data_IF_702431310165
#
_entry.id   IF_702431310165
#
_cell.length_a   1.000
_cell.length_b   1.000
_cell.length_c   1.000
_cell.angle_alpha   90.00
_cell.angle_beta   90.00
_cell.angle_gamma   90.00
#
_symmetry.space_group_name_H-M   'P 1'
#
loop_
_entity.id
_entity.type
_entity.pdbx_description
1 polymer ?
#
# COMPACT_ATOMS: atom_id res chain seq x y z
N UNK A 1 15.03 30.72 58.80
CA UNK A 1 13.96 31.68 58.28
C UNK A 1 13.37 30.43 57.35
N UNK A 2 12.22 29.37 57.79
CA UNK A 2 11.74 28.31 56.31
C UNK A 2 10.92 29.28 55.56
N UNK A 3 10.79 29.28 53.98
CA UNK A 3 9.82 29.69 53.16
C UNK A 3 9.67 28.53 52.32
N UNK A 4 8.34 27.68 52.65
CA UNK A 4 7.74 27.17 51.64
C UNK A 4 7.89 27.27 50.70
N UNK A 5 8.20 26.46 49.49
CA UNK A 5 7.36 26.97 48.06
C UNK A 5 6.69 25.66 47.74
N UNK A 6 5.28 26.16 47.68
CA UNK A 6 4.14 25.31 47.16
C UNK A 6 3.98 24.78 46.16
N UNK A 7 4.12 23.76 45.80
CA UNK A 7 3.62 23.10 44.46
C UNK A 7 2.47 23.70 43.87
N UNK A 8 2.21 23.96 42.92
CA UNK A 8 1.40 24.07 41.66
C UNK A 8 1.40 23.10 41.05
N UNK A 9 1.04 21.78 41.21
CA UNK A 9 0.56 21.15 40.00
C UNK A 9 -0.64 21.48 39.30
N UNK A 10 -0.09 21.48 38.07
CA UNK A 10 -1.26 22.39 36.73
C UNK A 10 -1.80 21.11 36.19
N UNK A 11 -3.09 21.25 36.47
CA UNK A 11 -4.14 19.97 36.10
C UNK A 11 -4.68 21.11 34.43
N UNK A 12 -3.64 19.74 33.51
CA UNK A 12 -4.04 20.39 32.37
C UNK A 12 -4.33 19.33 31.46
N UNK A 13 -4.89 18.84 31.80
CA UNK A 13 -5.50 17.25 31.18
C UNK A 13 -6.99 17.12 31.24
N UNK A 14 -8.04 17.62 30.64
CA UNK A 14 -9.43 18.13 30.44
C UNK A 14 -10.05 18.79 30.03
N UNK A 15 -9.93 19.14 29.00
CA UNK A 15 -10.97 19.66 27.83
C UNK A 15 -10.34 19.84 26.85
N UNK A 16 -11.06 18.30 26.18
CA UNK A 16 -11.42 17.75 24.59
C UNK A 16 -12.67 17.07 24.68
N UNK A 17 -13.46 17.34 25.73
CA UNK A 17 -14.76 16.21 25.91
C UNK A 17 -16.17 16.94 25.76
N UNK A 18 -15.92 17.85 25.32
CA UNK A 18 -17.21 18.99 25.40
C UNK A 18 -17.41 19.48 23.89
N UNK A 19 -18.36 18.29 23.25
CA UNK A 19 -18.95 19.30 21.72
C UNK A 19 -19.59 17.45 21.42
N UNK A 20 -19.86 16.87 22.28
CA UNK A 20 -20.99 15.69 22.31
C UNK A 20 -21.87 15.71 23.84
N UNK A 21 -22.15 16.69 24.43
CA UNK A 21 -23.07 16.49 25.71
C UNK A 21 -23.98 17.09 26.02
N UNK A 22 -25.05 17.47 25.23
CA UNK A 22 -26.66 18.22 25.97
C UNK A 22 -26.43 16.83 26.71
N UNK A 23 -26.40 16.62 28.32
CA UNK A 23 -27.24 15.69 28.91
C UNK A 23 -28.62 16.27 29.31
N UNK A 24 -29.37 15.48 28.19
CA UNK A 24 -30.87 14.85 28.63
C UNK A 24 -30.75 13.91 29.33
N UNK A 25 -30.65 13.70 30.48
CA UNK A 25 -30.93 12.27 31.17
C UNK A 25 -31.83 11.52 31.26
N UNK A 26 -31.99 10.53 30.17
CA UNK A 26 -32.55 9.62 30.40
C UNK A 26 -31.72 8.35 30.38
N UNK A 27 -32.34 7.53 31.57
CA UNK A 27 -31.91 6.66 32.78
C UNK A 27 -31.72 5.44 31.54
N UNK A 28 -32.13 5.23 30.48
CA UNK A 28 -32.11 3.85 29.55
C UNK A 28 -31.42 3.69 28.35
N UNK A 29 -30.34 4.98 28.38
CA UNK A 29 -29.05 4.95 27.14
C UNK A 29 -28.12 4.21 28.24
N UNK A 30 -27.63 2.30 27.92
CA UNK A 30 -26.70 1.73 28.19
C UNK A 30 -25.53 2.31 27.52
N UNK A 31 -24.79 2.67 28.38
CA UNK A 31 -23.29 2.78 28.13
C UNK A 31 -22.90 2.24 27.05
N UNK A 32 -22.79 3.03 25.80
CA UNK A 32 -22.23 2.09 24.95
C UNK A 32 -20.56 1.48 24.71
N UNK A 33 -20.07 0.52 25.52
CA UNK A 33 -18.90 0.07 25.27
C UNK A 33 -18.47 -0.33 24.08
N UNK A 34 -17.43 0.58 23.59
CA UNK A 34 -16.81 0.06 22.11
C UNK A 34 -15.83 -0.93 22.88
N UNK A 35 -15.70 -1.84 21.52
CA UNK A 35 -13.74 -2.44 22.19
C UNK A 35 -12.83 -1.49 21.43
N UNK A 36 -11.93 -2.22 22.12
CA UNK A 36 -10.11 -1.25 22.16
C UNK A 36 -10.13 -1.25 20.82
N UNK A 37 -9.35 0.05 20.42
CA UNK A 37 -8.94 0.07 19.18
C UNK A 37 -8.32 -1.45 18.57
N UNK A 38 -7.19 -1.80 19.03
CA UNK A 38 -6.49 -3.10 18.44
C UNK A 38 -7.95 -4.43 18.18
N UNK A 39 -8.98 -4.32 19.01
CA UNK A 39 -10.05 -4.75 19.16
C UNK A 39 -10.72 -4.97 18.12
N UNK A 40 -11.26 -3.40 17.60
CA UNK A 40 -12.05 -3.26 16.33
C UNK A 40 -11.33 -3.69 15.09
N UNK A 41 -9.95 -3.42 15.24
CA UNK A 41 -9.18 -3.85 13.93
C UNK A 41 -9.07 -5.02 14.14
N UNK A 42 -8.79 -5.45 12.52
CA UNK A 42 -8.69 -6.64 11.74
C UNK A 42 -7.21 -6.68 11.40
N UNK A 43 -6.07 -7.23 11.77
CA UNK A 43 -4.75 -7.39 11.33
C UNK A 43 -4.35 -8.60 10.10
N UNK A 44 -5.36 -7.83 9.01
CA UNK A 44 -5.18 -8.69 7.66
C UNK A 44 -4.08 -9.04 7.02
N UNK A 45 -3.03 -8.36 6.97
CA UNK A 45 -2.46 -8.32 5.81
C UNK A 45 -0.81 -7.90 7.04
N UNK A 46 0.07 -8.84 6.81
CA UNK A 46 1.09 -8.61 7.76
C UNK A 46 2.42 -9.34 6.36
N UNK A 47 3.06 -8.84 5.78
CA UNK A 47 4.19 -9.29 4.64
C UNK A 47 4.80 -10.30 5.31
N UNK A 48 4.90 -10.63 6.39
CA UNK A 48 6.03 -12.07 6.89
C UNK A 48 4.94 -13.03 7.30
N UNK A 49 3.91 -12.46 7.87
CA UNK A 49 2.56 -13.67 8.75
C UNK A 49 1.68 -14.51 7.61
N UNK A 50 1.93 -13.80 6.27
CA UNK A 50 1.44 -15.00 5.18
C UNK A 50 -0.12 -15.43 4.98
N UNK A 51 -0.97 -14.12 5.70
CA UNK A 51 -2.55 -14.75 5.25
C UNK A 51 -3.41 -14.00 3.88
N UNK A 52 -2.35 -13.35 3.06
CA UNK A 52 -2.82 -12.19 2.35
C UNK A 52 -2.45 -12.70 0.79
N UNK A 53 -3.47 -12.51 -0.08
CA UNK A 53 -3.49 -12.17 -1.37
C UNK A 53 -2.74 -10.70 -1.58
N UNK A 54 -3.11 -10.55 -3.32
CA UNK A 54 -3.12 -8.75 -3.91
C UNK A 54 -1.27 -8.75 -3.83
N UNK A 55 -0.33 -9.75 -3.93
CA UNK A 55 0.70 -9.00 -3.49
C UNK A 55 1.39 -7.85 -2.47
N UNK A 56 0.74 -7.99 -1.35
CA UNK A 56 0.88 -7.10 -0.18
C UNK A 56 2.99 -6.57 -0.52
N UNK A 57 3.40 -5.19 -0.19
CA UNK A 57 4.49 -4.52 -0.13
C UNK A 57 4.91 -5.49 1.95
N UNK A 58 6.15 -5.91 1.70
CA UNK A 58 6.56 -6.53 2.61
C UNK A 58 6.95 -5.82 3.79
N UNK A 59 6.77 -3.92 3.64
CA UNK A 59 7.28 -3.30 4.33
C UNK A 59 6.02 -2.56 4.83
N UNK A 60 5.00 -2.90 4.78
CA UNK A 60 3.83 -2.30 5.12
C UNK A 60 2.62 -2.98 6.30
N UNK A 61 2.16 -2.31 7.22
CA UNK A 61 1.27 -2.75 7.76
C UNK A 61 -0.11 -2.41 7.40
N UNK A 62 -0.79 -3.36 7.46
CA UNK A 62 -2.42 -3.23 6.85
C UNK A 62 -3.18 -3.47 7.96
N UNK A 63 -4.19 -3.10 8.52
CA UNK A 63 -5.28 -3.21 9.49
C UNK A 63 -6.47 -2.97 8.67
N UNK A 64 -7.89 -3.77 8.66
CA UNK A 64 -9.00 -3.48 8.40
C UNK A 64 -10.10 -3.26 9.05
N UNK A 65 -10.98 -2.67 8.93
CA UNK A 65 -12.66 -2.90 9.34
C UNK A 65 -13.11 -3.60 8.23
N UNK A 66 -14.13 -4.07 8.04
CA UNK A 66 -15.23 -4.78 7.52
C UNK A 66 -16.54 -4.94 7.68
N UNK A 67 -17.57 -4.00 7.40
CA UNK A 67 -18.91 -4.27 7.86
C UNK A 67 -19.83 -4.12 6.78
N UNK A 68 -21.51 -4.99 7.18
CA UNK A 68 -22.00 -4.81 6.54
C UNK A 68 -23.08 -3.24 7.08
N UNK A 69 -23.25 -2.76 5.62
CA UNK A 69 -23.53 -1.36 5.60
C UNK A 69 -25.13 -0.95 5.60
N UNK A 70 -25.72 -2.54 5.13
CA UNK A 70 -26.99 -2.60 5.05
C UNK A 70 -28.14 -1.96 4.80
N UNK A 71 -27.87 -1.48 3.50
CA UNK A 71 -28.60 0.01 2.72
C UNK A 71 -30.04 0.32 3.48
N UNK A 72 -30.54 -0.81 3.73
CA UNK A 72 -32.16 -0.81 3.57
C UNK A 72 -32.61 -1.56 5.44
N UNK A 73 -31.77 -1.71 6.21
CA UNK A 73 -31.67 -2.34 7.19
C UNK A 73 -30.74 -1.03 8.42
N UNK A 74 -30.74 -2.15 9.29
CA UNK A 74 -30.25 -1.38 10.64
C UNK A 74 -29.40 -0.41 10.49
N UNK A 75 -28.34 -0.83 9.70
CA UNK A 75 -26.94 0.34 9.78
C UNK A 75 -27.14 1.43 8.29
N UNK A 76 -28.42 1.21 7.77
CA UNK A 76 -28.52 2.34 6.42
C UNK A 76 -28.55 3.40 6.96
N UNK A 77 -28.54 3.83 8.43
CA UNK A 77 -28.32 5.41 8.78
C UNK A 77 -26.93 5.56 9.90
N UNK A 78 -26.16 4.81 9.59
CA UNK A 78 -24.58 4.85 10.47
C UNK A 78 -23.57 5.42 9.23
N UNK A 79 -22.94 6.02 10.07
CA UNK A 79 -21.66 6.88 9.46
C UNK A 79 -20.88 6.08 10.64
N UNK A 80 -19.77 6.05 9.54
CA UNK A 80 -18.48 5.65 11.20
C UNK A 80 -17.55 7.36 10.84
N UNK A 81 -17.32 7.23 12.55
CA UNK A 81 -16.19 8.63 12.75
C UNK A 81 -14.83 7.86 13.46
N UNK A 82 -13.86 7.63 12.88
CA UNK A 82 -12.91 7.20 12.74
C UNK A 82 -11.34 8.44 13.47
N UNK A 83 -11.27 8.41 14.49
CA UNK A 83 -10.23 9.51 15.59
C UNK A 83 -8.87 8.37 16.03
N UNK A 84 -7.92 9.28 15.55
CA UNK A 84 -6.55 8.72 16.04
C UNK A 84 -5.51 10.16 15.57
N UNK A 85 -4.29 9.50 16.07
CA UNK A 85 -2.86 9.65 16.09
C UNK A 85 -2.68 9.79 14.85
N UNK A 86 -2.01 10.61 14.23
CA UNK A 86 -0.79 10.29 13.05
C UNK A 86 0.09 9.76 13.45
N UNK A 87 0.19 8.40 12.78
CA UNK A 87 1.83 7.89 13.13
C UNK A 87 2.81 8.00 12.30
N UNK A 88 3.85 8.11 12.91
CA UNK A 88 5.56 7.91 12.05
C UNK A 88 5.78 7.12 10.97
N UNK A 89 5.58 7.27 10.14
CA UNK A 89 5.52 6.53 8.67
C UNK A 89 6.16 6.84 7.96
N UNK A 90 6.55 6.41 6.79
CA UNK A 90 6.91 6.93 5.34
C UNK A 90 5.85 7.61 4.82
N UNK A 91 4.67 7.03 4.88
CA UNK A 91 3.36 7.09 4.30
C UNK A 91 2.38 6.16 5.25
N UNK A 92 1.11 7.19 4.90
CA UNK A 92 -0.04 6.43 5.97
C UNK A 92 -1.23 6.55 4.81
N UNK A 93 -2.14 5.66 5.26
CA UNK A 93 -3.67 6.23 4.14
C UNK A 93 -4.71 5.27 4.46
N UNK A 94 -6.07 5.95 4.63
CA UNK A 94 -6.94 4.97 4.58
C UNK A 94 -7.79 4.49 3.02
N UNK A 95 -7.73 3.94 2.64
CA UNK A 95 -8.79 3.42 1.51
C UNK A 95 -9.80 2.30 1.49
N UNK A 96 -10.92 2.92 0.89
CA UNK A 96 -11.91 2.31 1.27
C UNK A 96 -12.70 1.73 0.26
N UNK A 97 -13.34 0.57 0.16
CA UNK A 97 -13.29 -0.20 -0.44
C UNK A 97 -15.57 -1.18 -0.31
N UNK A 98 -15.42 -1.50 -1.61
CA UNK A 98 -17.11 -2.47 -1.84
C UNK A 98 -15.91 -3.79 -1.92
N UNK A 99 -16.07 -4.21 -0.34
CA UNK A 99 -15.77 -5.72 -0.05
C UNK A 99 -16.07 -6.78 -0.74
N UNK A 100 -17.60 -6.54 -1.65
CA UNK A 100 -18.04 -7.61 -2.55
C UNK A 100 -16.91 -7.70 -3.79
N UNK A 101 -16.71 -6.82 -4.13
CA UNK A 101 -16.14 -6.47 -5.56
C UNK A 101 -14.29 -6.22 -5.52
N UNK A 102 -13.99 -6.35 -3.99
CA UNK A 102 -12.45 -5.66 -3.85
C UNK A 102 -12.10 -4.73 -4.74
N UNK A 103 -13.19 -4.16 -4.83
CA UNK A 103 -12.58 -2.21 -5.93
C UNK A 103 -12.92 -0.96 -5.06
N UNK A 104 -11.72 -0.33 -4.87
CA UNK A 104 -11.58 0.85 -4.04
C UNK A 104 -12.86 2.11 -4.62
N UNK A 105 -12.92 2.55 -3.58
CA UNK A 105 -14.15 3.31 -3.92
C UNK A 105 -13.97 4.74 -3.54
N UNK A 106 -12.90 5.02 -2.71
CA UNK A 106 -12.51 6.79 -2.17
C UNK A 106 -11.35 6.11 -1.23
N UNK A 107 -10.88 6.68 -0.45
CA UNK A 107 -9.88 6.60 0.69
C UNK A 107 -9.41 8.22 0.67
N UNK A 108 -8.47 8.44 2.25
CA UNK A 108 -7.42 9.96 1.77
C UNK A 108 -6.61 9.25 2.10
N UNK A 109 -4.87 9.67 1.54
CA UNK A 109 -4.01 9.60 1.74
C UNK A 109 -3.52 10.45 2.81
N UNK A 110 -2.35 10.29 3.49
CA UNK A 110 -2.04 11.42 4.74
C UNK A 110 -2.05 12.69 4.33
N UNK A 111 -1.46 13.24 3.07
CA UNK A 111 -1.15 14.96 2.39
C UNK A 111 -2.51 15.02 2.50
N UNK A 112 -3.83 14.23 2.57
CA UNK A 112 -5.11 14.92 1.86
C UNK A 112 -5.77 14.98 3.34
N UNK A 113 -5.48 14.18 4.22
CA UNK A 113 -6.09 14.45 6.02
C UNK A 113 -5.80 15.79 6.80
N UNK A 114 -6.75 16.08 6.80
CA UNK A 114 -6.47 17.57 7.39
C UNK A 114 -6.74 17.26 9.06
N UNK A 115 -5.42 18.14 9.69
CA UNK A 115 -5.55 17.89 10.96
C UNK A 115 -7.09 17.94 12.26
N UNK A 116 -6.82 17.63 13.14
CA UNK A 116 -8.06 18.36 14.12
C UNK A 116 -7.42 19.31 14.67
N UNK A 117 -8.49 20.41 15.11
CA UNK A 117 -7.85 21.81 15.82
C UNK A 117 -6.64 21.97 16.64
N UNK A 118 -5.71 22.52 16.61
CA UNK A 118 -4.52 22.40 17.28
C UNK A 118 -3.32 21.86 17.15
N UNK A 119 -3.89 20.44 16.34
CA UNK A 119 -2.65 19.78 15.71
C UNK A 119 -2.13 20.36 14.21
N UNK A 120 -1.07 19.84 13.92
CA UNK A 120 -0.55 19.74 12.35
C UNK A 120 -0.38 18.50 11.68
N UNK A 121 -0.48 18.66 10.52
CA UNK A 121 -0.22 17.21 9.45
C UNK A 121 1.31 16.81 9.51
N UNK A 122 1.93 16.34 10.03
CA UNK A 122 2.93 15.43 10.12
C UNK A 122 3.99 15.10 8.71
N UNK A 123 3.30 14.82 7.80
CA UNK A 123 3.33 14.31 6.59
C UNK A 123 3.69 15.77 5.78
N UNK A 124 3.17 16.98 6.22
CA UNK A 124 3.05 18.54 5.27
C UNK A 124 4.27 19.10 5.87
N UNK A 125 4.55 18.93 7.53
CA UNK A 125 5.39 19.77 8.41
C UNK A 125 5.74 19.02 9.42
N UNK A 126 6.88 19.46 9.94
CA UNK A 126 7.69 18.67 10.68
C UNK A 126 6.88 18.78 12.08
N UNK A 127 7.14 17.88 12.53
CA UNK A 127 6.26 17.86 14.43
C UNK A 127 6.37 17.15 15.27
N UNK A 128 7.06 17.75 16.62
CA UNK A 128 7.35 16.81 17.92
C UNK A 128 6.32 16.43 18.61
N UNK A 129 5.24 16.83 18.22
CA UNK A 129 4.02 16.89 19.14
C UNK A 129 3.17 15.73 18.43
N UNK A 130 2.16 14.72 19.36
CA UNK A 130 1.13 14.09 18.59
C UNK A 130 0.08 14.94 18.25
N UNK A 131 -0.20 14.83 16.89
CA UNK A 131 -1.01 15.45 16.38
C UNK A 131 -1.92 14.26 16.01
N UNK A 132 -3.32 14.87 15.76
CA UNK A 132 -4.46 14.19 15.63
C UNK A 132 -5.50 14.90 14.88
N UNK A 133 -6.56 13.23 14.04
CA UNK A 133 -7.65 13.35 12.97
C UNK A 133 -8.42 12.36 13.19
N UNK A 134 -9.55 12.95 12.83
CA UNK A 134 -10.93 12.73 12.50
C UNK A 134 -11.46 12.64 11.76
N UNK A 135 -11.45 11.73 10.47
CA UNK A 135 -12.21 10.86 9.33
C UNK A 135 -13.54 10.71 9.66
N UNK A 136 -14.18 10.63 8.52
CA UNK A 136 -15.79 10.50 8.71
C UNK A 136 -15.83 9.52 7.60
N UNK A 137 -16.89 7.85 7.79
CA UNK A 137 -17.58 7.55 6.08
C UNK A 137 -18.77 7.60 6.72
N UNK A 138 -19.37 8.27 5.44
CA UNK A 138 -20.72 8.11 5.75
C UNK A 138 -21.71 7.87 4.77
N UNK A 139 -22.80 6.95 4.64
CA UNK A 139 -23.17 6.72 3.51
C UNK A 139 -24.02 7.56 2.47
N UNK A 140 -24.08 7.05 1.42
CA UNK A 140 -24.33 7.99 -0.20
C UNK A 140 -25.81 8.91 0.30
N UNK A 141 -26.67 8.34 1.18
CA UNK A 141 -27.87 8.88 1.90
C UNK A 141 -27.57 9.91 2.63
N UNK A 142 -27.18 10.40 3.14
CA UNK A 142 -25.99 11.39 3.47
C UNK A 142 -26.18 12.86 3.40
N UNK A 143 -27.08 13.53 3.60
CA UNK A 143 -27.12 15.05 2.65
C UNK A 143 -25.93 15.76 3.16
N UNK A 144 -25.67 16.94 1.99
CA UNK A 144 -24.84 17.99 1.93
C UNK A 144 -24.37 18.32 3.70
N UNK A 145 -25.96 19.23 3.86
CA UNK A 145 -25.98 20.22 5.00
C UNK A 145 -25.61 19.01 6.05
N UNK A 146 -26.05 18.14 6.49
CA UNK A 146 -25.94 16.72 7.60
C UNK A 146 -23.96 16.75 7.16
N UNK A 147 -23.36 16.46 6.40
CA UNK A 147 -22.66 16.20 5.75
C UNK A 147 -21.11 17.49 6.58
N UNK A 148 -21.89 18.81 6.03
CA UNK A 148 -21.42 20.06 6.94
C UNK A 148 -21.05 19.86 8.64
N UNK A 149 -22.34 19.67 8.73
CA UNK A 149 -22.37 19.79 10.43
C UNK A 149 -21.41 18.71 10.88
N UNK A 150 -20.91 17.87 10.23
CA UNK A 150 -19.99 16.70 11.13
C UNK A 150 -18.48 18.12 11.23
N UNK A 151 -18.04 19.27 10.82
CA UNK A 151 -16.73 19.89 11.06
C UNK A 151 -16.16 19.50 10.96
N UNK A 152 -15.75 18.49 10.02
CA UNK A 152 -14.13 17.76 9.65
C UNK A 152 -14.94 17.67 8.20
N UNK A 153 -13.26 17.92 7.20
CA UNK A 153 -12.88 18.09 6.00
C UNK A 153 -12.61 16.51 5.59
N UNK A 154 -12.35 16.22 6.16
CA UNK A 154 -12.19 14.23 5.91
C UNK A 154 -13.28 13.46 5.98
N UNK A 155 -13.68 13.46 4.91
CA UNK A 155 -15.57 12.83 4.63
C UNK A 155 -14.98 11.77 3.46
N UNK A 156 -15.27 10.88 3.20
CA UNK A 156 -15.42 9.74 2.70
C UNK A 156 -17.11 9.04 2.43
N UNK A 157 -17.37 9.21 1.57
CA UNK A 157 -18.89 8.57 0.83
C UNK A 157 -18.93 7.99 0.43
N UNK A 158 -20.19 6.69 1.18
CA UNK A 158 -20.10 5.32 0.29
C UNK A 158 -20.54 5.81 -0.53
N UNK A 159 -20.20 4.55 -2.14
CA UNK A 159 -21.01 4.28 -2.92
C UNK A 159 -22.51 4.30 -3.25
N UNK A 160 -22.73 4.64 -3.36
CA UNK A 160 -24.35 4.11 -3.65
C UNK A 160 -24.53 2.63 -4.23
N UNK A 161 -25.28 1.76 -3.47
CA UNK A 161 -25.74 0.21 -3.89
C UNK A 161 -24.34 -0.51 -2.93
N UNK A 162 -23.58 -0.01 -2.29
CA UNK A 162 -22.50 -1.01 -1.49
C UNK A 162 -22.95 -1.61 -0.68
N UNK A 163 -23.58 -3.05 -0.26
CA UNK A 163 -23.87 -3.49 1.17
C UNK A 163 -22.90 -3.65 2.26
N UNK A 164 -21.61 -4.25 1.25
CA UNK A 164 -20.73 -4.40 2.25
C UNK A 164 -19.24 -3.71 2.19
N UNK A 165 -18.70 -3.03 3.38
CA UNK A 165 -17.80 -2.08 3.01
C UNK A 165 -16.47 -2.49 3.61
N UNK A 166 -15.57 -2.27 3.50
CA UNK A 166 -14.03 -2.35 3.97
C UNK A 166 -13.24 -0.98 4.27
N UNK A 167 -12.60 -0.55 5.26
CA UNK A 167 -11.49 0.59 5.15
C UNK A 167 -10.34 -0.10 5.48
N UNK A 168 -9.28 -0.18 4.90
CA UNK A 168 -7.94 -0.53 5.34
C UNK A 168 -7.39 0.83 5.36
N UNK A 169 -6.36 0.62 6.69
CA UNK A 169 -5.04 1.36 6.97
C UNK A 169 -4.00 0.36 6.42
N UNK A 170 -2.90 1.76 5.68
CA UNK A 170 -2.01 1.38 5.02
C UNK A 170 -0.90 2.32 6.03
N UNK A 171 -0.06 1.22 6.78
CA UNK A 171 1.50 2.70 7.03
C UNK A 171 2.75 1.65 6.40
N UNK A 172 3.36 2.77 5.88
CA UNK A 172 4.48 2.25 4.95
C UNK A 172 5.92 2.72 6.01
N UNK A 173 6.85 1.86 6.38
CA UNK A 173 7.75 2.13 6.96
C UNK A 173 7.80 2.26 8.52
N UNK A 174 6.49 2.14 9.36
CA UNK A 174 6.04 2.63 10.34
C UNK A 174 7.33 2.63 11.67
N UNK A 175 7.49 3.22 12.18
CA UNK A 175 8.14 3.00 13.80
C UNK A 175 7.13 1.84 14.17
N UNK A 176 8.36 0.99 15.12
CA UNK A 176 7.18 -0.52 15.30
C UNK A 176 5.80 -0.86 14.92
N UNK A 177 4.63 -1.63 15.39
CA UNK A 177 4.10 -1.96 14.96
C UNK A 177 2.73 -1.02 14.38
N UNK A 178 2.57 0.11 14.96
CA UNK A 178 1.47 1.06 14.34
C UNK A 178 2.14 2.66 14.16
N UNK A 179 3.39 2.79 14.07
CA UNK A 179 3.87 3.96 14.14
C UNK A 179 4.05 5.09 15.19
N UNK A 180 4.01 3.86 16.14
CA UNK A 180 4.47 4.74 17.86
C UNK A 180 3.30 5.13 17.92
N UNK A 181 1.81 5.30 17.42
CA UNK A 181 0.45 5.53 17.99
C UNK A 181 0.05 4.47 18.00
N UNK A 182 -1.49 4.47 19.06
CA UNK A 182 -2.33 3.26 18.78
C UNK A 182 -3.47 3.63 17.21
N UNK A 183 -3.60 2.40 17.41
CA UNK A 183 -4.99 2.64 16.20
C UNK A 183 -5.82 3.29 16.32
N UNK A 184 -6.34 4.15 15.40
CA UNK A 184 -7.79 4.81 15.58
C UNK A 184 -8.79 3.94 15.84
N UNK A 185 -9.73 4.91 16.87
CA UNK A 185 -10.87 4.40 17.78
C UNK A 185 -11.77 4.48 15.94
N UNK A 186 -12.62 3.58 16.12
CA UNK A 186 -14.11 3.65 15.13
C UNK A 186 -15.14 3.37 16.41
N UNK A 187 -15.57 5.04 16.18
CA UNK A 187 -17.09 5.30 16.96
C UNK A 187 -18.24 5.33 15.32
N UNK A 188 -19.73 5.15 16.15
CA UNK A 188 -20.33 5.43 14.79
C UNK A 188 -21.33 6.50 15.85
N UNK A 189 -22.10 7.07 14.13
CA UNK A 189 -23.19 8.12 14.58
C UNK A 189 -24.07 7.55 13.94
N UNK A 190 -25.19 7.89 14.37
CA UNK A 190 -26.61 7.70 13.91
C UNK A 190 -26.55 9.52 12.55
N UNK A 191 -26.83 9.53 11.75
CA UNK A 191 -26.54 10.12 10.70
C UNK A 191 -27.80 11.42 10.44
N UNK A 192 -29.06 10.59 11.26
CA UNK A 192 -30.06 12.00 11.33
C UNK A 192 -29.92 13.03 12.41
N UNK A 193 -29.67 12.18 13.31
CA UNK A 193 -29.47 13.05 15.04
C UNK A 193 -28.24 13.22 15.40
N UNK A 194 -26.97 12.84 14.70
CA UNK A 194 -25.40 12.96 14.67
C UNK A 194 -25.16 12.35 16.32
N UNK A 195 -26.07 11.09 16.87
CA UNK A 195 -25.24 10.78 18.41
C UNK A 195 -24.66 9.76 18.13
N UNK A 196 -24.16 9.80 18.92
CA UNK A 196 -23.34 8.43 19.18
C UNK A 196 -24.13 7.38 19.28
N UNK A 197 -23.43 6.04 18.29
CA UNK A 197 -24.38 4.76 18.22
C UNK A 197 -23.67 3.33 18.43
N UNK A 198 -23.97 2.14 19.12
CA UNK A 198 -23.37 1.29 18.53
C UNK A 198 -22.54 0.83 17.39
N UNK A 199 -21.67 0.78 16.95
CA UNK A 199 -20.51 0.73 15.99
C UNK A 199 -21.44 -0.66 15.48
N UNK A 200 -21.39 -1.04 13.81
CA UNK A 200 -21.32 -2.58 13.14
C UNK A 200 -20.50 -3.49 13.47
N UNK A 201 -20.92 -4.71 13.69
CA UNK A 201 -19.84 -5.41 14.19
C UNK A 201 -18.86 -5.87 12.84
N UNK A 202 -17.34 -5.85 13.53
CA UNK A 202 -16.60 -6.05 11.99
C UNK A 202 -16.64 -7.64 11.88
N UNK A 203 -17.08 -7.93 10.75
CA UNK A 203 -16.55 -8.77 9.80
C UNK A 203 -15.35 -9.32 9.35
N UNK A 204 -15.20 -10.73 8.52
CA UNK A 204 -14.12 -10.68 8.05
C UNK A 204 -14.03 -10.07 6.57
N UNK A 205 -13.31 -9.75 6.08
CA UNK A 205 -12.91 -9.34 4.98
C UNK A 205 -12.88 -10.72 3.58
N UNK A 206 -13.60 -10.18 2.78
CA UNK A 206 -13.54 -11.11 1.15
C UNK A 206 -12.37 -11.25 0.51
N UNK A 207 -11.21 -9.85 0.73
CA UNK A 207 -10.69 -10.35 -0.11
C UNK A 207 -9.53 -11.59 -0.24
N UNK A 208 -9.83 -12.87 0.36
CA UNK A 208 -9.25 -13.64 0.34
C UNK A 208 -9.77 -14.55 -0.68
N UNK A 209 -11.29 -13.99 -1.51
CA UNK A 209 -12.07 -14.94 -1.89
C UNK A 209 -11.90 -14.36 -3.55
N UNK A 210 -11.39 -13.34 -4.13
CA UNK A 210 -10.90 -13.45 -5.53
C UNK A 210 -10.28 -14.32 -6.35
N UNK A 211 -10.49 -15.35 -7.21
CA UNK A 211 -9.92 -16.02 -8.17
C UNK A 211 -8.77 -15.20 -8.63
N UNK A 212 -7.22 -15.88 -8.35
CA UNK A 212 -6.80 -15.26 -9.14
C UNK A 212 -6.13 -16.18 -10.52
N UNK A 213 -6.35 -15.53 -11.71
CA UNK A 213 -6.47 -15.67 -12.96
C UNK A 213 -5.24 -15.17 -13.48
N UNK A 214 -3.95 -15.88 -14.11
CA UNK A 214 -2.66 -15.20 -14.69
C UNK A 214 -2.33 -16.10 -15.71
N UNK A 215 -3.31 -16.93 -15.77
CA UNK A 215 -3.01 -17.82 -16.37
C UNK A 215 -2.81 -17.89 -18.06
N UNK A 216 -3.06 -16.44 -18.36
CA UNK A 216 -2.92 -15.93 -19.96
C UNK A 216 -1.84 -14.59 -20.08
N UNK A 217 -1.32 -14.42 -19.01
CA UNK A 217 -0.63 -13.21 -18.68
C UNK A 217 0.97 -13.40 -19.75
N UNK A 218 1.12 -14.18 -20.38
CA UNK A 218 2.62 -14.46 -21.14
C UNK A 218 2.95 -15.68 -21.77
N UNK A 219 3.62 -15.52 -22.83
CA UNK A 219 3.96 -16.97 -23.49
C UNK A 219 5.14 -17.46 -22.08
N UNK A 220 5.33 -18.28 -21.90
CA UNK A 220 6.67 -18.82 -21.23
C UNK A 220 8.10 -18.64 -22.06
N UNK A 221 8.05 -18.85 -23.19
CA UNK A 221 9.34 -18.69 -23.89
C UNK A 221 10.10 -17.76 -24.27
N UNK A 222 9.07 -16.72 -23.92
CA UNK A 222 10.10 -14.75 -24.27
C UNK A 222 10.87 -15.12 -22.79
N UNK A 223 12.44 -14.92 -23.70
CA UNK A 223 13.45 -14.15 -23.39
C UNK A 223 13.27 -12.94 -22.75
N UNK A 224 12.55 -11.93 -23.12
CA UNK A 224 12.20 -10.93 -22.70
C UNK A 224 11.11 -10.38 -21.45
N UNK A 225 11.31 -9.45 -20.90
CA UNK A 225 9.99 -8.98 -19.59
C UNK A 225 9.95 -7.46 -19.64
N UNK A 226 8.84 -7.14 -20.55
CA UNK A 226 8.29 -6.10 -20.56
C UNK A 226 7.57 -6.07 -19.04
N UNK A 227 7.59 -4.47 -18.67
CA UNK A 227 6.60 -3.82 -17.24
C UNK A 227 5.38 -2.95 -18.02
N UNK A 228 4.33 -3.69 -17.41
CA UNK A 228 3.01 -2.72 -17.68
C UNK A 228 2.27 -2.11 -16.73
N UNK A 229 1.77 -1.09 -16.76
CA UNK A 229 1.04 -0.40 -15.52
C UNK A 229 -0.43 -1.35 -15.16
N UNK A 230 -0.87 -1.54 -14.15
CA UNK A 230 -1.84 -2.91 -13.70
C UNK A 230 -3.18 -1.64 -13.60
N UNK A 231 -4.19 -2.36 -14.54
CA UNK A 231 -5.44 -1.59 -14.55
C UNK A 231 -6.01 -1.74 -13.04
N UNK A 232 -6.58 -0.71 -12.44
CA UNK A 232 -7.00 -0.78 -10.86
C UNK A 232 -8.12 -1.18 -10.90
N UNK A 233 -8.14 -2.99 -11.09
CA UNK A 233 -9.78 -3.38 -11.16
C UNK A 233 -9.97 -4.00 -9.77
N UNK A 234 -9.46 -5.04 -9.51
CA UNK A 234 -9.91 -6.07 -8.03
C UNK A 234 -8.57 -5.93 -7.22
N UNK A 235 -9.03 -7.21 -6.13
CA UNK A 235 -7.69 -7.02 -5.46
C UNK A 235 -7.81 -5.65 -4.25
N UNK A 236 -8.04 -5.09 -4.12
CA UNK A 236 -8.13 -4.03 -2.64
C UNK A 236 -6.61 -3.01 -3.29
N UNK A 237 -6.83 -2.60 -4.47
CA UNK A 237 -5.93 -1.86 -4.99
C UNK A 237 -5.68 -0.10 -3.89
N UNK A 238 -4.08 0.35 -3.80
CA UNK A 238 -3.42 1.19 -2.95
C UNK A 238 -4.42 2.69 -4.11
N UNK A 239 -5.10 3.32 -3.79
CA UNK A 239 -5.80 4.71 -4.57
C UNK A 239 -4.71 5.53 -4.95
N UNK A 240 -3.29 5.47 -3.66
CA UNK A 240 -2.13 6.14 -3.23
C UNK A 240 -0.99 5.73 -4.33
N UNK A 241 -1.58 4.55 -5.31
CA UNK A 241 -0.29 3.84 -5.64
C UNK A 241 -0.57 3.38 -7.58
N UNK A 242 0.76 3.62 -8.19
CA UNK A 242 0.50 2.64 -9.55
C UNK A 242 1.74 1.52 -9.24
N UNK A 243 0.75 0.97 -10.15
CA UNK A 243 1.45 -0.66 -9.73
C UNK A 243 2.29 -0.98 -11.54
N UNK A 244 3.59 -1.68 -11.86
CA UNK A 244 4.19 -1.70 -13.15
C UNK A 244 4.16 -3.09 -12.17
N UNK A 245 3.58 -4.28 -13.20
CA UNK A 245 3.81 -5.61 -12.84
C UNK A 245 4.64 -5.97 -14.62
N UNK A 246 5.17 -7.21 -13.85
CA UNK A 246 5.63 -8.27 -14.55
C UNK A 246 5.58 -9.63 -14.38
N UNK A 247 5.70 -10.66 -15.11
CA UNK A 247 5.65 -12.19 -14.97
C UNK A 247 6.55 -12.95 -15.88
N UNK A 248 6.89 -13.78 -15.21
CA UNK A 248 8.25 -14.86 -16.32
C UNK A 248 7.99 -15.94 -15.51
N UNK A 249 8.70 -16.83 -16.35
CA UNK A 249 8.57 -18.68 -15.75
C UNK A 249 10.90 -18.51 -15.87
N UNK A 250 11.18 -18.98 -14.46
CA UNK A 250 12.66 -18.96 -14.39
C UNK A 250 13.19 -20.45 -14.12
N UNK A 251 14.13 -21.18 -15.32
CA UNK A 251 14.38 -21.89 -14.93
C UNK A 251 15.66 -22.27 -14.11
N UNK A 252 16.14 -23.35 -13.93
CA UNK A 252 17.25 -23.82 -12.99
C UNK A 252 18.42 -23.11 -13.44
N UNK A 253 18.87 -23.07 -14.70
CA UNK A 253 19.81 -23.22 -15.84
C UNK A 253 19.87 -21.36 -16.38
N UNK A 254 18.98 -20.46 -16.02
CA UNK A 254 18.71 -19.30 -16.34
C UNK A 254 18.87 -18.29 -14.86
N UNK A 255 19.24 -16.99 -15.66
CA UNK A 255 18.51 -15.39 -14.63
C UNK A 255 18.10 -15.07 -15.23
N UNK A 256 17.22 -13.93 -14.58
CA UNK A 256 16.19 -12.91 -15.05
C UNK A 256 17.50 -11.36 -14.12
N UNK A 257 18.03 -10.53 -15.38
CA UNK A 257 18.17 -9.29 -15.40
C UNK A 257 17.34 -8.28 -15.79
N UNK A 258 16.94 -7.24 -14.75
CA UNK A 258 16.38 -6.28 -15.20
C UNK A 258 16.88 -4.60 -14.85
N UNK A 259 16.68 -3.52 -15.49
CA UNK A 259 17.51 -2.86 -14.69
C UNK A 259 16.55 -1.07 -15.05
N UNK A 260 16.41 -0.38 -14.34
CA UNK A 260 15.94 1.10 -14.65
C UNK A 260 16.65 2.18 -13.37
N UNK A 261 16.02 3.36 -13.65
CA UNK A 261 16.99 4.47 -13.01
C UNK A 261 15.30 4.29 -11.83
N UNK A 262 15.21 3.97 -10.54
CA UNK A 262 13.96 4.28 -9.61
C UNK A 262 13.97 5.58 -9.15
N UNK A 263 12.82 5.90 -9.62
CA UNK A 263 12.29 7.54 -8.88
C UNK A 263 13.05 8.15 -8.22
N UNK A 264 13.61 9.02 -8.08
CA UNK A 264 14.11 9.74 -6.94
C UNK A 264 12.90 10.26 -5.66
N UNK A 265 13.36 9.64 -4.42
CA UNK A 265 12.36 9.95 -3.09
C UNK A 265 12.91 10.88 -2.21
N UNK A 266 12.05 11.74 -1.92
CA UNK A 266 12.57 12.33 -0.86
C UNK A 266 13.12 12.18 0.54
N UNK A 267 14.04 12.74 0.94
CA UNK A 267 14.62 12.02 2.19
C UNK A 267 14.17 12.92 3.66
N UNK A 268 13.26 13.86 3.45
CA UNK A 268 12.93 14.76 4.70
C UNK A 268 11.29 15.03 4.36
N UNK A 269 10.38 15.28 5.36
CA UNK A 269 9.28 15.60 5.02
C UNK A 269 8.89 16.96 4.71
N UNK A 270 9.77 17.70 4.46
CA UNK A 270 9.75 18.89 3.92
C UNK A 270 9.52 19.52 2.74
N UNK A 271 10.58 17.88 2.05
CA UNK A 271 10.72 18.06 0.83
C UNK A 271 9.45 17.10 -0.22
N UNK A 272 8.71 16.70 0.99
CA UNK A 272 7.26 15.77 0.40
C UNK A 272 6.31 16.37 -0.70
N UNK A 273 6.53 17.65 -0.82
CA UNK A 273 4.89 18.31 -1.06
C UNK A 273 6.57 18.85 -2.74
N UNK A 274 5.86 18.26 -3.90
CA UNK A 274 6.49 18.52 -5.36
C UNK A 274 7.46 17.16 -5.82
N UNK A 275 7.68 15.91 -4.29
CA UNK A 275 7.98 15.08 -4.47
C UNK A 275 7.96 13.91 -6.19
N UNK A 276 8.76 13.18 -6.67
CA UNK A 276 8.33 12.52 -7.57
C UNK A 276 7.83 11.20 -7.31
N UNK A 277 7.94 10.36 -5.87
CA UNK A 277 6.91 9.78 -5.20
C UNK A 277 8.16 9.84 -3.62
N UNK A 278 6.89 9.19 -2.87
CA UNK A 278 7.27 9.16 -1.87
C UNK A 278 8.13 7.98 -1.25
N UNK A 279 7.58 6.70 -2.35
CA UNK A 279 8.33 5.44 -1.65
C UNK A 279 8.07 4.74 -2.95
N UNK A 280 9.35 3.68 -2.96
CA UNK A 280 9.03 3.09 -3.89
C UNK A 280 9.41 1.27 -3.29
N UNK A 281 8.88 0.02 -4.10
CA UNK A 281 9.69 -0.88 -3.57
C UNK A 281 9.72 -2.00 -4.76
N UNK A 282 10.25 -2.93 -4.96
CA UNK A 282 10.39 -4.23 -6.27
C UNK A 282 9.82 -5.30 -5.21
N UNK A 283 8.93 -5.76 -5.82
CA UNK A 283 8.30 -6.88 -4.96
C UNK A 283 7.91 -8.38 -5.59
N UNK A 284 8.51 -9.31 -5.03
CA UNK A 284 8.42 -10.73 -5.51
C UNK A 284 7.43 -11.93 -5.31
N UNK A 285 6.64 -11.72 -6.02
CA UNK A 285 5.85 -12.68 -5.89
C UNK A 285 5.42 -14.01 -6.53
N UNK A 286 4.72 -15.10 -5.96
CA UNK A 286 4.09 -16.16 -6.82
C UNK A 286 3.11 -15.67 -7.22
N UNK A 287 2.91 -15.99 -8.89
CA UNK A 287 1.52 -16.12 -9.58
C UNK A 287 0.66 -17.22 -9.22
N UNK A 288 1.05 -18.04 -8.27
CA UNK A 288 0.01 -19.47 -7.64
C UNK A 288 -0.23 -19.14 -6.64
N UNK A 289 0.05 -17.87 -5.92
CA UNK A 289 -0.89 -17.46 -4.41
C UNK A 289 -1.06 -16.24 -4.23
N UNK A 290 -0.37 -15.53 -5.05
CA UNK A 290 -0.23 -14.19 -5.44
C UNK A 290 0.13 -13.62 -3.74
N UNK A 291 1.02 -14.00 -3.59
CA UNK A 291 2.14 -13.44 -1.75
C UNK A 291 3.31 -13.08 -2.48
N UNK A 292 3.91 -11.81 -1.93
CA UNK A 292 5.30 -11.63 -1.98
C UNK A 292 5.74 -12.25 -0.99
N UNK A 293 7.24 -12.86 -1.81
CA UNK A 293 8.08 -13.72 -0.91
C UNK A 293 9.06 -13.28 -0.62
N UNK A 294 9.70 -12.18 -1.66
CA UNK A 294 10.66 -10.93 -1.19
C UNK A 294 10.25 -9.61 -1.93
N UNK A 295 11.14 -8.70 -1.26
CA UNK A 295 10.76 -6.96 -1.89
C UNK A 295 11.69 -6.21 -1.14
N UNK A 296 12.09 -5.61 -1.81
CA UNK A 296 13.44 -4.22 -1.80
C UNK A 296 12.93 -3.12 -2.15
N UNK A 297 12.79 -2.12 -1.17
CA UNK A 297 12.56 -0.88 -1.28
C UNK A 297 13.39 0.25 -1.36
N UNK A 298 13.44 1.76 -1.64
CA UNK A 298 14.29 2.44 -1.78
C UNK A 298 15.35 2.54 -0.78
N UNK A 299 15.33 2.96 0.40
CA UNK A 299 16.59 2.60 1.21
C UNK A 299 17.45 1.75 0.91
N UNK A 300 16.46 0.23 1.21
CA UNK A 300 18.15 -1.00 1.14
C UNK A 300 18.26 -1.26 -0.41
N UNK A 301 17.72 -0.71 -1.23
CA UNK A 301 18.36 -0.15 -2.67
C UNK A 301 19.62 0.32 -2.85
N UNK A 302 19.40 1.56 -1.75
CA UNK A 302 20.32 2.65 -1.57
C UNK A 302 20.72 2.89 -3.09
N UNK A 303 19.96 3.48 -4.10
CA UNK A 303 20.66 3.90 -5.07
C UNK A 303 20.25 5.63 -5.42
N UNK A 304 21.37 6.25 -5.39
CA UNK A 304 21.47 7.79 -5.29
C UNK A 304 20.23 8.31 -6.93
N UNK A 305 19.82 9.20 -7.47
CA UNK A 305 18.86 9.71 -7.71
C UNK A 305 19.71 9.93 -8.72
N UNK A 306 19.39 9.27 -10.45
CA UNK A 306 19.51 9.53 -11.58
C UNK A 306 20.66 8.45 -11.84
N UNK A 307 20.63 7.60 -10.69
CA UNK A 307 21.75 6.14 -10.85
C UNK A 307 20.97 4.68 -11.01
N UNK A 308 21.60 3.99 -12.21
CA UNK A 308 20.34 2.85 -12.73
C UNK A 308 20.51 1.59 -11.75
N UNK A 309 19.58 0.65 -11.04
CA UNK A 309 18.92 0.27 -10.37
C UNK A 309 19.10 -1.53 -11.15
N UNK A 310 19.82 -2.52 -10.84
CA UNK A 310 19.52 -3.58 -11.44
C UNK A 310 19.32 -4.44 -10.85
N UNK A 311 18.48 -5.29 -11.11
CA UNK A 311 18.10 -6.60 -10.45
C UNK A 311 18.46 -8.02 -11.20
N UNK A 312 19.20 -8.64 -10.22
CA UNK A 312 19.51 -10.14 -10.74
C UNK A 312 18.74 -11.32 -10.01
N UNK A 313 17.51 -11.95 -10.63
CA UNK A 313 16.74 -13.04 -9.93
C UNK A 313 17.72 -14.34 -10.43
N UNK A 314 17.72 -14.97 -9.73
CA UNK A 314 18.45 -16.34 -9.71
C UNK A 314 17.82 -17.71 -8.93
N UNK A 315 17.29 -18.57 -9.62
CA UNK A 315 17.09 -20.17 -8.80
C UNK A 315 17.75 -20.43 -7.88
N UNK A 316 17.37 -20.77 -6.04
CA UNK A 316 18.01 -21.02 -5.51
C UNK A 316 18.62 -22.12 -5.99
N UNK A 317 18.07 -23.49 -6.73
CA UNK A 317 17.98 -24.74 -7.52
C UNK A 317 19.43 -24.43 -8.54
N UNK A 318 19.86 -23.24 -8.91
CA UNK A 318 20.36 -22.83 -10.00
C UNK A 318 22.22 -23.53 -9.42
N UNK A 319 22.68 -24.78 -10.53
CA UNK A 319 23.56 -24.76 -10.04
C UNK A 319 24.97 -23.93 -10.29
N UNK A 320 25.17 -22.76 -10.61
CA UNK A 320 25.96 -21.75 -10.55
C UNK A 320 25.56 -20.72 -9.68
N UNK A 321 24.40 -20.77 -8.27
CA UNK A 321 24.47 -20.15 -7.75
C UNK A 321 25.48 -19.07 -7.27
N UNK A 322 26.22 -19.95 -6.65
CA UNK A 322 27.67 -18.74 -5.84
C UNK A 322 28.22 -18.26 -6.73
N UNK A 323 28.83 -18.64 -8.15
CA UNK A 323 29.15 -17.45 -9.25
C UNK A 323 27.98 -16.48 -9.35
N UNK A 324 26.99 -16.50 -9.60
CA UNK A 324 26.17 -15.58 -9.90
C UNK A 324 26.58 -14.96 -8.39
N UNK A 325 26.07 -15.11 -7.55
CA UNK A 325 26.73 -14.74 -5.93
C UNK A 325 27.68 -13.47 -6.46
N UNK A 326 28.71 -14.32 -6.18
CA UNK A 326 30.12 -13.49 -6.90
C UNK A 326 29.81 -12.44 -7.80
N UNK A 327 29.46 -12.78 -8.65
CA UNK A 327 29.34 -11.39 -9.58
C UNK A 327 28.46 -9.83 -9.06
N UNK A 328 27.34 -10.62 -8.46
CA UNK A 328 26.71 -9.26 -7.81
C UNK A 328 27.61 -9.10 -6.93
N UNK A 329 28.28 -9.50 -5.80
CA UNK A 329 28.80 -8.61 -4.94
C UNK A 329 30.31 -8.31 -5.87
N UNK A 330 30.67 -8.65 -6.40
CA UNK A 330 31.48 -7.82 -7.37
C UNK A 330 31.27 -6.50 -8.29
N UNK A 331 29.80 -6.52 -8.98
CA UNK A 331 29.80 -5.21 -9.06
C UNK A 331 29.18 -4.12 -8.35
N UNK A 332 28.79 -4.43 -7.30
CA UNK A 332 28.27 -4.03 -5.93
C UNK A 332 30.01 -3.25 -5.82
N UNK A 333 30.45 -4.39 -5.37
CA UNK A 333 32.28 -3.67 -5.19
C UNK A 333 32.66 -2.71 -5.97
N UNK A 334 32.23 -2.50 -7.32
CA UNK A 334 32.57 -1.58 -8.38
C UNK A 334 31.75 -0.62 -8.35
N UNK A 335 30.79 -0.18 -7.23
CA UNK A 335 29.96 0.88 -6.75
C UNK A 335 28.62 0.53 -7.92
N UNK A 336 28.06 -0.21 -8.59
CA UNK A 336 26.53 -0.58 -9.21
C UNK A 336 26.14 -1.08 -7.98
N UNK A 337 24.19 -0.30 -8.58
CA UNK A 337 23.55 -0.30 -7.60
C UNK A 337 22.81 -2.12 -7.80
N UNK A 338 23.41 -2.68 -7.66
CA UNK A 338 22.44 -4.33 -7.69
C UNK A 338 22.26 -4.74 -6.71
N UNK A 339 21.34 -5.60 -6.96
CA UNK A 339 19.99 -6.22 -5.94
C UNK A 339 20.21 -8.00 -6.39
N UNK A 340 20.48 -8.88 -5.86
CA UNK A 340 20.51 -10.39 -5.57
C UNK A 340 18.79 -10.66 -5.44
N UNK A 341 18.47 -11.15 -5.98
CA UNK A 341 17.29 -12.13 -5.15
C UNK A 341 17.30 -13.67 -5.60
N UNK A 342 17.46 -14.94 -4.62
CA UNK A 342 17.54 -15.84 -4.79
C UNK A 342 16.03 -16.57 -4.55
N UNK A 343 15.42 -16.92 -5.31
CA UNK A 343 14.00 -17.43 -5.59
C UNK A 343 14.00 -19.06 -5.36
N UNK A 344 13.80 -19.54 -4.11
CA UNK A 344 13.13 -20.63 -4.23
C UNK A 344 12.08 -21.45 -4.09
N UNK A 345 12.04 -21.77 -5.65
CA UNK A 345 10.72 -22.61 -6.03
C UNK A 345 9.94 -23.69 -4.79
N UNK A 346 10.63 -24.66 -4.19
CA UNK A 346 10.49 -25.51 -3.02
C UNK A 346 9.93 -24.67 -1.95
N UNK A 347 10.38 -23.54 -2.03
CA UNK A 347 9.40 -22.55 -0.38
C UNK A 347 7.87 -22.74 -0.45
N UNK A 348 7.74 -23.31 0.59
CA UNK A 348 6.31 -23.85 0.86
C UNK A 348 5.40 -21.86 1.05
N UNK A 349 4.26 -21.98 -0.08
CA UNK A 349 2.99 -20.89 0.55
C UNK A 349 1.95 -21.29 1.52
N UNK A 350 1.64 -20.17 1.69
CA UNK A 350 0.26 -20.34 2.66
C UNK A 350 -0.25 -21.73 3.08
N UNK A 351 -0.84 -22.13 1.64
CA UNK A 351 -1.26 -23.17 1.43
C UNK A 351 -0.49 -24.77 1.41
N UNK A 352 1.18 -24.66 1.96
CA UNK A 352 1.96 -25.78 2.04
C UNK A 352 2.02 -26.59 0.60
N UNK A 353 1.98 -25.36 -0.28
CA UNK A 353 2.67 -26.19 -1.76
C UNK A 353 3.41 -24.75 -1.99
N UNK A 354 4.63 -25.70 -2.62
CA UNK A 354 5.70 -25.54 -3.24
C UNK A 354 5.14 -24.14 -4.34
N UNK A 355 5.69 -22.73 -4.40
CA UNK A 355 5.79 -21.40 -4.60
C UNK A 355 5.74 -21.53 -6.20
N UNK A 356 6.86 -22.66 -6.74
CA UNK A 356 6.91 -22.59 -8.04
C UNK A 356 7.93 -21.49 -8.45
N UNK A 357 7.86 -21.97 -10.11
CA UNK A 357 8.98 -21.20 -11.10
C UNK A 357 8.67 -19.64 -11.28
N UNK A 358 7.25 -19.45 -11.77
CA UNK A 358 6.58 -18.64 -12.34
C UNK A 358 6.80 -17.22 -10.94
N UNK A 359 7.11 -16.38 -11.57
CA UNK A 359 7.38 -14.90 -10.51
C UNK A 359 6.87 -14.12 -11.11
N UNK A 360 5.85 -13.55 -10.18
CA UNK A 360 5.61 -12.19 -10.58
C UNK A 360 5.80 -11.13 -10.19
N UNK A 361 6.96 -9.92 -10.58
CA UNK A 361 7.54 -8.65 -10.27
C UNK A 361 6.63 -7.62 -9.85
N UNK A 362 6.60 -6.76 -9.44
CA UNK A 362 6.08 -5.60 -8.92
C UNK A 362 6.83 -4.76 -8.58
N UNK A 363 6.54 -3.63 -9.52
CA UNK A 363 7.11 -2.25 -9.05
C UNK A 363 6.28 -1.21 -8.75
N UNK A 364 6.57 -0.43 -7.07
CA UNK A 364 4.72 0.62 -6.71
C UNK A 364 5.87 1.73 -6.41
N UNK A 365 5.38 2.59 -7.02
CA UNK A 365 5.34 3.96 -6.40
C UNK A 365 4.17 4.75 -6.05
N UNK A 366 4.44 5.09 -4.95
CA UNK A 366 3.88 5.61 -3.59
C UNK A 366 3.41 6.72 -3.74
N UNK A 367 2.34 7.67 -4.20
CA UNK A 367 2.10 8.90 -4.19
C UNK A 367 2.59 9.68 -5.36
N UNK A 368 2.74 8.72 -6.87
CA UNK A 368 3.31 9.62 -7.84
C UNK A 368 2.91 10.48 -8.40
N UNK A 369 3.83 11.73 -8.69
CA UNK A 369 3.59 12.62 -9.01
C UNK A 369 2.98 13.02 -10.61
N UNK A 370 1.92 12.57 -10.73
CA UNK A 370 0.81 12.95 -12.25
C UNK A 370 1.73 14.07 -13.19
N UNK A 371 2.42 15.29 -12.05
CA UNK A 371 2.62 16.29 -13.39
C UNK A 371 4.59 15.99 -13.99
N UNK A 372 5.15 15.13 -13.55
CA UNK A 372 6.28 14.29 -13.59
C UNK A 372 6.03 13.72 -15.33
N UNK A 373 7.01 13.31 -16.22
CA UNK A 373 7.12 12.99 -17.14
C UNK A 373 7.41 11.52 -17.35
N UNK A 374 8.00 11.62 -16.46
CA UNK A 374 8.28 10.00 -16.55
C UNK A 374 7.72 9.18 -14.92
N UNK A 375 6.48 9.65 -14.83
CA UNK A 375 5.59 9.23 -13.71
C UNK A 375 4.82 7.79 -14.44
N UNK A 376 4.49 6.73 -13.65
CA UNK A 376 4.07 5.97 -14.13
C UNK A 376 2.48 6.08 -14.23
N UNK A 377 1.84 7.10 -13.83
CA UNK A 377 0.57 7.74 -14.04
C UNK A 377 0.50 8.12 -15.79
N UNK A 378 1.67 8.48 -16.16
CA UNK A 378 1.54 8.78 -17.71
C UNK A 378 1.25 7.27 -18.65
N UNK A 379 1.41 6.59 -17.95
CA UNK A 379 1.24 5.15 -18.70
C UNK A 379 -0.15 4.94 -19.11
N UNK A 380 -0.67 4.05 -20.11
CA UNK A 380 -1.67 3.61 -20.38
C UNK A 380 -2.25 2.35 -19.76
N UNK A 381 -3.13 2.19 -18.76
CA UNK A 381 -3.10 0.77 -17.83
C UNK A 381 -3.75 -0.35 -18.81
N UNK A 382 -2.74 -1.57 -18.82
CA UNK A 382 -3.19 -2.80 -19.49
C UNK A 382 -4.12 -3.07 -18.68
N UNK A 383 -5.60 -3.91 -19.01
CA UNK A 383 -6.41 -4.39 -18.61
C UNK A 383 -5.62 -6.05 -17.43
N UNK A 384 -6.16 -6.07 -16.60
CA UNK A 384 -5.45 -7.25 -15.87
C UNK A 384 -5.75 -8.91 -16.42
N UNK A 385 -4.95 -9.06 -16.73
CA UNK A 385 -5.06 -10.29 -17.68
C UNK A 385 -4.62 -10.46 -19.03
N UNK A 386 -4.80 -9.28 -19.32
CA UNK A 386 -4.06 -8.78 -21.34
C UNK A 386 -3.10 -7.93 -21.36
N UNK A 387 -1.67 -8.40 -20.98
CA UNK A 387 -1.21 -7.46 -21.19
C UNK A 387 -0.54 -6.52 -22.79
N UNK A 388 -1.09 -7.49 -23.71
CA UNK A 388 -0.71 -6.47 -24.91
C UNK A 388 -2.29 -6.80 -25.73
N UNK A 389 -2.79 -5.50 -25.29
CA UNK A 389 -4.12 -5.73 -26.22
C UNK A 389 -3.98 -4.68 -27.50
N UNK A 390 -3.47 -5.57 -28.53
CA UNK A 390 -2.68 -5.37 -29.50
C UNK A 390 -4.00 -4.91 -30.74
N UNK A 391 -4.79 -4.15 -29.61
CA UNK A 391 -6.08 -3.29 -30.23
C UNK A 391 -5.97 -1.68 -29.34
N UNK A 392 -4.89 -1.21 -28.96
CA UNK A 392 -4.54 -0.24 -28.47
C UNK A 392 -4.37 0.78 -29.69
N UNK A 393 -4.73 1.52 -29.69
CA UNK A 393 -3.99 2.59 -30.58
C UNK A 393 -2.46 3.75 -29.99
N UNK A 394 -2.50 3.10 -28.88
CA UNK A 394 -0.93 3.31 -28.63
C UNK A 394 -0.07 2.59 -27.49
N UNK A 395 0.28 1.32 -28.17
CA UNK A 395 1.18 0.05 -27.70
C UNK A 395 2.45 0.55 -27.03
N UNK A 396 3.47 1.63 -27.29
CA UNK A 396 4.69 2.07 -26.49
C UNK A 396 4.33 2.51 -25.28
N UNK A 397 3.10 3.47 -25.22
CA UNK A 397 2.80 3.91 -23.80
C UNK A 397 2.17 2.81 -23.19
N UNK A 398 2.00 1.82 -23.33
CA UNK A 398 1.76 0.55 -22.52
C UNK A 398 2.97 -0.46 -21.62
N UNK A 399 3.78 0.20 -22.21
CA UNK A 399 4.96 -0.53 -21.89
C UNK A 399 6.18 0.47 -21.22
N UNK A 400 6.19 -0.42 -20.27
CA UNK A 400 7.25 0.76 -19.05
C UNK A 400 8.17 1.42 -19.93
N UNK A 401 9.62 0.39 -20.51
CA UNK A 401 10.87 1.26 -20.51
C UNK A 401 10.18 1.62 -21.93
N UNK A 402 9.36 1.40 -22.29
CA UNK A 402 8.73 2.91 -23.91
C UNK A 402 8.08 4.05 -23.63
N UNK A 403 7.32 4.15 -22.81
CA UNK A 403 6.93 5.04 -21.75
C UNK A 403 7.22 5.96 -21.31
N UNK A 404 8.67 5.27 -20.30
CA UNK A 404 9.09 5.90 -19.19
C UNK A 404 10.98 6.20 -19.25
N UNK A 405 11.00 5.36 -20.44
CA UNK A 405 12.62 5.46 -20.72
C UNK A 405 13.73 4.19 -19.79
N UNK A 406 14.50 5.57 -19.64
CA UNK A 406 15.63 4.76 -18.44
C UNK A 406 14.67 4.97 -17.37
N UNK A 407 13.69 5.64 -16.87
CA UNK A 407 13.06 5.05 -15.58
C UNK A 407 11.87 3.51 -15.61
N UNK A 408 11.73 3.47 -16.73
CA UNK A 408 11.18 2.00 -16.80
C UNK A 408 11.70 0.39 -16.67
N UNK A 409 11.28 0.10 -15.93
CA UNK A 409 12.06 -1.16 -15.79
C UNK A 409 11.97 -2.25 -17.22
N UNK A 410 12.86 -2.96 -17.65
CA UNK A 410 13.12 -3.34 -18.52
C UNK A 410 13.79 -5.07 -18.07
N UNK A 411 13.43 -6.21 -18.27
CA UNK A 411 14.44 -7.70 -18.12
C UNK A 411 14.68 -8.18 -19.14
N UNK A 412 15.75 -9.56 -19.20
CA UNK A 412 15.70 -10.23 -20.09
C UNK A 412 16.41 -11.12 -19.33
N UNK A 413 15.87 -12.81 -19.82
CA UNK A 413 16.48 -13.94 -19.38
C UNK A 413 17.46 -14.27 -20.38
N UNK A 414 18.55 -14.99 -19.46
CA UNK A 414 19.87 -15.14 -19.82
C UNK A 414 19.96 -16.61 -19.27
N UNK A 415 20.92 -17.61 -20.51
CA UNK A 415 21.66 -18.99 -19.69
C UNK A 415 22.68 -18.50 -19.10
N UNK A 416 22.85 -18.74 -17.33
CA UNK A 416 23.67 -18.29 -16.56
C UNK A 416 25.16 -18.41 -17.29
N UNK A 417 25.45 -18.93 -18.09
CA UNK A 417 26.86 -19.23 -18.72
C UNK A 417 26.79 -17.86 -19.32
N UNK A 418 26.17 -17.31 -20.26
CA UNK A 418 26.24 -16.37 -20.69
C UNK A 418 26.26 -15.20 -19.95
N UNK A 419 24.91 -14.95 -18.80
CA UNK A 419 25.36 -13.86 -17.40
C UNK A 419 26.83 -14.03 -17.31
N UNK A 420 27.43 -15.13 -16.85
CA UNK A 420 28.26 -15.29 -16.27
C UNK A 420 29.95 -15.05 -17.11
N UNK A 421 29.68 -14.35 -18.56
CA UNK A 421 30.75 -14.10 -19.12
C UNK A 421 31.31 -12.92 -18.86
N UNK A 422 32.52 -12.74 -19.75
CA UNK A 422 33.13 -11.42 -19.59
C UNK A 422 32.44 -10.66 -20.46
N UNK A 423 31.68 -10.65 -21.48
CA UNK A 423 30.96 -10.06 -22.61
C UNK A 423 30.01 -10.30 -22.39
N UNK A 424 29.27 -10.34 -20.92
CA UNK A 424 28.20 -10.17 -20.80
C UNK A 424 27.55 -8.17 -20.43
N UNK A 425 26.37 -7.71 -21.33
CA UNK A 425 25.93 -6.62 -21.08
C UNK A 425 24.57 -6.57 -20.77
N UNK A 426 24.14 -5.88 -19.83
CA UNK A 426 22.80 -5.05 -19.71
C UNK A 426 21.60 -5.33 -20.36
N UNK A 427 20.27 -5.73 -20.46
CA UNK A 427 19.57 -5.98 -21.58
C UNK A 427 19.02 -4.50 -22.10
N UNK A 428 19.66 -3.95 -23.31
CA UNK A 428 19.40 -3.05 -24.44
C UNK A 428 17.77 -2.60 -24.49
N UNK A 429 17.46 -1.77 -23.64
CA UNK A 429 15.71 -1.06 -24.29
C UNK A 429 15.65 -1.29 -25.70
N UNK A 430 14.74 -2.15 -25.90
CA UNK A 430 14.70 -1.81 -27.96
C UNK A 430 13.24 -0.97 -28.33
#
# INVERSE_FOLDING_TARGET
MMKSYLMLATLCALFCLTACSDSDDNPNEGNIVNPSPKEQWGKTLVGSDGTIFAYPDLYVNYWEYTWDTDPEGENKNIALCIKGAFPKARFFSFSLYDDEKGEAIGGLADNEITPDEGSVNPFEQTSDKTNYFTLYIVPSTMDAAKIARLGSNNVCVLKAGVTRAAVVVREYLGEGETGGVELPAIHAIDINTLKEVKAPLRMNSNVTNFPVSYAHLWSDDNDDMPFFLASRGAYYPNNSTDYLFARTILKDDQVLVFSFIPVPIPQRVEDYRGAKARYWSMCFGSARDTHSYYSVYDKQANVPDGEQCTFVVCMKQNPQLDAVTAKVAEEKARGRYWQLIVWDRERLSVENKPIGDCIVTMYRNILPNKAWEYSISQMIATPYGDPVNTASKDPDHMIAHKALGEYGPYGMKYATADFLSDTFTLPVKQ
#
